data_IF_885878784762
#
_entry.id   IF_885878784762
#
_cell.length_a   1.000
_cell.length_b   1.000
_cell.length_c   1.000
_cell.angle_alpha   90.00
_cell.angle_beta   90.00
_cell.angle_gamma   90.00
#
_symmetry.space_group_name_H-M   'P 1'
#
loop_
_entity.id
_entity.type
_entity.pdbx_description
1 polymer ?
#
# COMPACT_ATOMS: atom_id res chain seq x y z
N UNK A 1 15.95 30.92 52.96
CA UNK A 1 16.30 31.35 51.74
C UNK A 1 15.75 32.77 51.13
N UNK A 2 16.15 33.26 50.39
CA UNK A 2 15.74 34.52 49.17
C UNK A 2 15.24 33.81 48.26
N UNK A 3 14.04 34.72 47.78
CA UNK A 3 13.04 34.80 46.80
C UNK A 3 14.20 34.76 45.66
N UNK A 4 15.17 35.68 45.64
CA UNK A 4 15.84 35.38 44.34
C UNK A 4 16.85 34.19 44.43
N UNK A 5 17.15 33.39 45.31
CA UNK A 5 17.37 31.64 45.61
C UNK A 5 16.87 31.07 44.63
N UNK A 6 15.50 31.09 45.49
CA UNK A 6 14.12 30.21 45.13
C UNK A 6 13.99 30.49 43.21
N UNK A 7 14.02 31.87 42.99
CA UNK A 7 13.75 32.05 41.46
C UNK A 7 14.69 31.29 40.31
N UNK A 8 15.79 31.47 40.93
CA UNK A 8 16.67 31.04 40.42
C UNK A 8 17.22 29.19 40.12
N UNK A 9 17.36 29.05 41.66
CA UNK A 9 16.59 27.43 41.36
C UNK A 9 15.33 26.59 40.36
N UNK A 10 14.03 27.68 40.32
CA UNK A 10 12.99 27.04 39.42
C UNK A 10 13.37 27.56 38.00
N UNK A 11 14.13 28.47 37.08
CA UNK A 11 14.60 28.84 36.28
C UNK A 11 15.91 27.51 35.74
N UNK A 12 16.81 27.41 36.67
CA UNK A 12 17.71 26.04 36.62
C UNK A 12 16.95 24.91 36.30
N UNK A 13 15.95 24.39 37.30
CA UNK A 13 15.06 23.25 37.16
C UNK A 13 14.48 23.27 35.38
N UNK A 14 13.87 24.36 34.93
CA UNK A 14 13.10 24.60 33.66
C UNK A 14 13.95 24.25 32.78
N UNK A 15 15.17 25.04 32.60
CA UNK A 15 16.16 24.69 31.70
C UNK A 15 16.24 23.50 31.61
N UNK A 16 16.87 22.72 32.72
CA UNK A 16 17.19 21.19 32.51
C UNK A 16 16.37 20.39 32.12
N UNK A 17 14.66 20.56 32.64
CA UNK A 17 13.82 19.56 31.56
C UNK A 17 13.51 19.85 30.33
N UNK A 18 13.72 21.08 30.01
CA UNK A 18 13.61 21.95 28.61
C UNK A 18 15.20 20.65 27.64
N UNK A 19 16.15 20.84 28.67
CA UNK A 19 17.21 20.13 28.31
C UNK A 19 17.05 18.76 27.65
N UNK A 20 16.98 18.21 28.79
CA UNK A 20 16.49 16.27 28.73
C UNK A 20 16.00 15.97 27.75
N UNK A 21 14.03 16.97 26.98
CA UNK A 21 13.23 16.76 26.14
C UNK A 21 13.78 17.04 25.17
N UNK A 22 14.72 18.21 24.56
CA UNK A 22 15.02 18.12 23.75
C UNK A 22 16.44 16.68 23.30
N UNK A 23 16.95 16.14 24.11
CA UNK A 23 17.99 15.70 24.03
C UNK A 23 17.08 14.09 24.20
N UNK A 24 16.05 13.84 24.41
CA UNK A 24 15.65 12.48 24.13
C UNK A 24 14.23 12.37 22.49
N UNK A 25 14.29 13.76 22.30
CA UNK A 25 13.45 14.16 20.67
C UNK A 25 14.77 13.36 19.87
N UNK A 26 16.15 14.66 20.24
CA UNK A 26 16.87 13.70 19.05
C UNK A 26 17.18 12.17 19.60
N UNK A 27 17.17 11.42 20.20
CA UNK A 27 17.31 10.32 19.96
C UNK A 27 15.56 9.52 19.62
N UNK A 28 14.60 10.44 19.87
CA UNK A 28 13.59 9.62 19.30
C UNK A 28 13.81 9.71 17.92
N UNK A 29 14.47 10.82 17.21
CA UNK A 29 14.68 11.17 16.19
C UNK A 29 15.96 10.24 14.92
N UNK A 30 16.66 10.17 15.68
CA UNK A 30 17.48 9.17 15.17
C UNK A 30 17.13 7.32 15.39
N UNK A 31 16.13 7.03 16.11
CA UNK A 31 15.39 5.83 15.57
C UNK A 31 14.87 5.60 15.16
N UNK A 32 14.18 6.84 15.06
CA UNK A 32 12.55 6.77 13.93
C UNK A 32 13.61 6.95 12.01
N UNK A 33 15.21 7.48 11.62
CA UNK A 33 15.64 7.24 10.51
C UNK A 33 16.48 5.62 10.62
N UNK A 34 16.56 5.28 11.48
CA UNK A 34 17.21 4.06 11.64
C UNK A 34 16.17 2.87 11.65
N UNK A 35 14.95 3.08 11.50
CA UNK A 35 13.88 1.84 11.20
C UNK A 35 13.63 2.39 9.95
N UNK A 36 13.41 3.54 8.86
CA UNK A 36 13.10 3.88 7.83
C UNK A 36 14.60 3.06 7.14
N UNK A 37 15.31 2.96 7.40
CA UNK A 37 16.80 2.12 6.54
C UNK A 37 16.17 0.62 6.82
N UNK A 38 16.19 0.69 7.75
CA UNK A 38 15.50 -0.91 7.57
C UNK A 38 14.10 -1.15 7.06
N UNK A 39 12.96 -0.53 6.87
CA UNK A 39 12.16 -1.11 6.30
C UNK A 39 12.27 -0.52 4.75
N UNK A 40 12.95 0.30 4.53
CA UNK A 40 13.24 0.16 3.11
C UNK A 40 14.27 -1.65 2.06
N UNK A 41 14.92 -1.22 3.40
CA UNK A 41 15.93 -3.14 2.70
C UNK A 41 14.97 -4.23 2.70
N UNK A 42 13.59 -3.91 3.94
CA UNK A 42 13.26 -4.99 3.67
C UNK A 42 12.00 -4.91 2.52
N UNK A 43 11.46 -4.00 2.33
CA UNK A 43 10.71 -3.66 1.37
C UNK A 43 11.28 -4.06 -0.23
N UNK A 44 12.83 -3.53 0.01
CA UNK A 44 13.29 -3.93 -1.59
C UNK A 44 13.92 -5.54 -1.49
N UNK A 45 14.17 -6.75 -0.01
CA UNK A 45 13.91 -7.94 -0.49
C UNK A 45 12.65 -8.24 -0.98
N UNK A 46 11.33 -7.77 -0.06
CA UNK A 46 10.16 -8.23 -0.54
C UNK A 46 10.27 -8.23 -2.18
N UNK A 47 9.68 -6.90 -2.35
CA UNK A 47 10.67 -6.64 -4.14
C UNK A 47 10.92 -7.41 -5.25
N UNK A 48 12.36 -7.81 -4.31
CA UNK A 48 13.14 -8.42 -5.19
C UNK A 48 12.85 -9.96 -5.35
N UNK A 49 11.83 -10.38 -4.09
CA UNK A 49 11.65 -12.30 -3.78
C UNK A 49 9.96 -11.99 -4.82
N UNK A 50 9.49 -10.81 -5.20
CA UNK A 50 8.29 -10.88 -6.41
C UNK A 50 8.62 -10.62 -7.36
N UNK A 51 9.93 -10.00 -7.83
CA UNK A 51 10.63 -10.81 -9.16
C UNK A 51 11.03 -11.91 -9.47
N UNK A 52 10.10 -12.69 -9.84
CA UNK A 52 10.19 -13.65 -10.84
C UNK A 52 11.61 -13.06 -12.22
N UNK A 53 12.69 -13.88 -11.45
CA UNK A 53 13.81 -13.83 -12.55
C UNK A 53 13.38 -13.32 -13.70
N UNK A 54 13.31 -12.26 -14.64
CA UNK A 54 12.98 -11.95 -15.87
C UNK A 54 14.32 -12.57 -16.65
N UNK A 55 14.66 -13.26 -17.39
CA UNK A 55 15.55 -13.97 -18.27
C UNK A 55 16.17 -12.69 -18.90
N UNK A 56 17.85 -12.93 -18.66
CA UNK A 56 18.70 -11.82 -19.77
C UNK A 56 17.91 -11.70 -20.68
N UNK A 57 17.92 -11.23 -21.79
CA UNK A 57 17.20 -10.74 -23.15
C UNK A 57 18.82 -10.99 -23.91
N UNK A 58 18.78 -12.13 -24.67
CA UNK A 58 19.71 -12.44 -25.20
C UNK A 58 19.35 -11.60 -26.63
N UNK A 59 20.34 -11.07 -27.05
CA UNK A 59 20.33 -9.67 -28.17
C UNK A 59 19.65 -10.56 -29.46
N UNK A 60 18.39 -10.07 -29.14
CA UNK A 60 17.43 -10.45 -30.49
C UNK A 60 18.03 -9.40 -31.69
N UNK A 61 18.41 -10.42 -32.70
CA UNK A 61 18.70 -9.75 -34.25
C UNK A 61 17.72 -8.66 -34.45
N UNK A 62 17.95 -7.44 -35.57
CA UNK A 62 16.99 -6.76 -36.15
C UNK A 62 15.65 -7.36 -36.72
N UNK A 63 14.68 -6.58 -37.57
CA UNK A 63 13.54 -7.47 -37.67
C UNK A 63 12.50 -7.44 -38.83
N UNK A 64 12.29 -8.74 -39.07
CA UNK A 64 11.79 -8.54 -40.34
C UNK A 64 9.87 -8.51 -39.80
N UNK A 65 9.68 -7.63 -40.94
CA UNK A 65 8.15 -7.12 -40.81
C UNK A 65 7.43 -7.69 -40.80
N UNK A 66 6.09 -7.95 -39.53
CA UNK A 66 4.93 -8.38 -39.41
C UNK A 66 4.23 -9.19 -40.55
N UNK A 67 3.08 -9.85 -39.94
CA UNK A 67 1.53 -9.55 -39.68
C UNK A 67 0.77 -9.47 -38.43
N UNK A 68 -0.11 -8.73 -38.16
CA UNK A 68 -1.00 -8.33 -37.20
C UNK A 68 -1.36 -9.83 -36.69
N UNK A 69 -1.16 -10.11 -35.41
CA UNK A 69 -2.33 -10.67 -34.31
C UNK A 69 -2.91 -9.80 -33.20
N UNK A 70 -4.45 -9.21 -33.12
CA UNK A 70 -4.55 -8.75 -31.74
C UNK A 70 -4.70 -9.62 -31.00
N UNK A 71 -3.93 -9.50 -29.85
CA UNK A 71 -4.58 -10.49 -28.47
C UNK A 71 -4.94 -9.42 -27.54
N UNK A 72 -6.56 -9.20 -27.71
CA UNK A 72 -7.19 -8.82 -26.92
C UNK A 72 -7.15 -8.39 -25.25
N UNK A 73 -6.70 -7.60 -24.77
CA UNK A 73 -6.26 -7.18 -23.52
C UNK A 73 -8.08 -6.65 -22.99
N UNK A 74 -9.08 -7.32 -23.35
CA UNK A 74 -10.12 -7.33 -22.70
C UNK A 74 -10.64 -6.78 -21.42
N UNK A 75 -9.63 -5.45 -21.24
CA UNK A 75 -10.07 -4.65 -20.28
C UNK A 75 -11.14 -3.66 -21.18
N UNK A 76 -12.52 -3.90 -21.09
CA UNK A 76 -13.38 -3.05 -21.05
C UNK A 76 -13.60 -1.95 -20.75
N UNK A 77 -12.50 -0.89 -21.93
CA UNK A 77 -12.29 0.67 -22.38
C UNK A 77 -13.80 1.39 -22.46
N UNK A 78 -14.28 1.83 -20.94
CA UNK A 78 -15.35 2.33 -20.94
C UNK A 78 -15.73 3.35 -20.79
N UNK A 79 -14.97 4.15 -22.47
CA UNK A 79 -15.09 5.55 -23.12
C UNK A 79 -16.68 5.79 -22.19
N UNK A 80 -16.29 7.44 -21.47
CA UNK A 80 -17.47 8.57 -21.04
C UNK A 80 -18.85 7.71 -21.52
N UNK A 81 -19.89 7.57 -20.12
CA UNK A 81 -21.46 7.95 -20.20
C UNK A 81 -22.15 5.82 -20.08
N UNK A 82 -22.78 6.05 -18.80
CA UNK A 82 -23.86 5.72 -18.08
C UNK A 82 -24.08 5.33 -16.88
N UNK A 83 -24.57 5.89 -16.15
CA UNK A 83 -25.42 5.24 -14.62
C UNK A 83 -24.57 4.03 -13.67
N UNK A 84 -23.53 3.68 -14.00
CA UNK A 84 -23.71 2.88 -12.42
C UNK A 84 -24.57 3.22 -11.37
N UNK A 85 -25.55 2.58 -11.51
CA UNK A 85 -26.63 2.67 -10.77
C UNK A 85 -26.04 2.05 -9.00
N UNK A 86 -24.82 2.60 -8.05
CA UNK A 86 -25.32 2.08 -7.50
C UNK A 86 -25.61 0.60 -6.45
N UNK A 87 -25.91 -0.48 -7.26
CA UNK A 87 -26.96 -1.20 -6.39
C UNK A 87 -26.22 -0.84 -4.50
N UNK A 88 -26.36 -0.32 -3.70
CA UNK A 88 -26.78 -0.48 -2.46
C UNK A 88 -26.86 -2.15 -1.98
N UNK A 89 -26.33 -2.87 -2.09
CA UNK A 89 -26.66 -4.15 -1.69
C UNK A 89 -26.07 -4.68 -0.24
N UNK A 90 -26.54 -5.13 0.33
CA UNK A 90 -26.74 -5.28 2.39
C UNK A 90 -25.36 -5.75 2.38
N UNK A 91 -24.70 -4.89 3.98
CA UNK A 91 -23.71 -4.89 4.29
C UNK A 91 -22.90 -6.24 3.86
N UNK A 92 -22.00 -6.71 3.57
CA UNK A 92 -21.25 -7.63 3.40
C UNK A 92 -20.30 -7.34 4.62
N UNK A 93 -20.01 -8.75 5.43
CA UNK A 93 -19.54 -9.10 6.63
C UNK A 93 -18.35 -9.19 5.77
N UNK A 94 -17.19 -8.12 5.95
CA UNK A 94 -16.34 -7.53 5.39
C UNK A 94 -14.94 -8.64 6.16
N UNK A 95 -15.33 -9.45 7.41
CA UNK A 95 -14.95 -10.38 8.44
C UNK A 95 -13.84 -11.48 7.78
N UNK A 96 -14.93 -12.14 6.66
CA UNK A 96 -14.99 -13.60 5.80
C UNK A 96 -14.26 -13.31 4.88
N UNK A 97 -14.24 -12.07 4.08
CA UNK A 97 -13.52 -11.81 2.50
C UNK A 97 -12.15 -12.77 2.73
N UNK A 98 -11.11 -12.43 3.48
CA UNK A 98 -9.58 -12.91 3.65
C UNK A 98 -9.15 -14.18 3.65
N UNK A 99 -10.28 -15.18 4.17
CA UNK A 99 -10.54 -16.94 4.12
C UNK A 99 -11.19 -17.45 2.48
N UNK A 100 -12.10 -16.53 2.19
CA UNK A 100 -12.08 -17.02 0.90
C UNK A 100 -10.91 -17.06 -0.17
N UNK A 101 -11.25 -18.02 -1.11
CA UNK A 101 -10.32 -18.54 -2.63
C UNK A 101 -10.43 -17.52 -3.47
N UNK A 102 -9.51 -16.95 -4.65
CA UNK A 102 -9.36 -16.19 -5.40
C UNK A 102 -10.87 -16.08 -6.56
N UNK A 103 -10.90 -17.77 -6.44
CA UNK A 103 -11.89 -17.74 -7.69
C UNK A 103 -13.42 -17.50 -6.90
N UNK A 104 -13.78 -17.80 -5.43
CA UNK A 104 -14.95 -17.22 -4.59
C UNK A 104 -15.13 -15.89 -4.51
N UNK A 105 -14.04 -15.13 -4.42
CA UNK A 105 -14.19 -13.66 -4.70
C UNK A 105 -14.17 -13.05 -6.15
N UNK A 106 -13.99 -14.08 -6.95
CA UNK A 106 -14.25 -12.99 -8.67
C UNK A 106 -15.73 -13.91 -8.38
N UNK A 107 -16.38 -14.79 -8.02
CA UNK A 107 -17.54 -15.07 -8.49
C UNK A 107 -18.43 -13.68 -7.27
N UNK A 108 -18.08 -13.64 -6.20
CA UNK A 108 -18.98 -12.33 -5.86
C UNK A 108 -18.42 -10.96 -6.33
N UNK A 109 -17.94 -10.65 -7.25
CA UNK A 109 -17.24 -9.81 -7.40
C UNK A 109 -18.67 -9.51 -9.37
N UNK A 110 -18.08 -10.63 -9.58
CA UNK A 110 -18.98 -11.01 -11.09
C UNK A 110 -20.15 -10.78 -10.48
N UNK A 111 -20.80 -11.29 -9.28
CA UNK A 111 -22.27 -11.40 -9.17
C UNK A 111 -22.76 -10.43 -8.82
N UNK A 112 -21.73 -9.43 -7.91
CA UNK A 112 -22.29 -7.38 -7.54
C UNK A 112 -22.06 -6.80 -9.39
N UNK A 113 -21.58 -7.00 -10.11
CA UNK A 113 -20.99 -6.62 -11.58
C UNK A 113 -20.01 -5.62 -11.41
N UNK A 114 -19.04 -5.82 -10.24
CA UNK A 114 -18.09 -5.11 -10.48
C UNK A 114 -17.06 -5.93 -11.46
N UNK A 115 -16.08 -4.88 -12.21
CA UNK A 115 -15.12 -5.19 -13.01
C UNK A 115 -13.77 -5.73 -12.30
N UNK A 116 -13.35 -6.87 -12.45
CA UNK A 116 -11.65 -6.94 -12.39
C UNK A 116 -11.06 -7.79 -13.23
N UNK A 117 -9.45 -7.68 -13.32
CA UNK A 117 -9.19 -8.50 -14.39
C UNK A 117 -9.00 -9.54 -13.99
N UNK A 118 -8.78 -10.70 -14.40
CA UNK A 118 -8.54 -12.04 -14.77
C UNK A 118 -7.24 -12.72 -13.69
N UNK A 119 -6.20 -11.93 -14.13
CA UNK A 119 -4.96 -11.79 -13.29
C UNK A 119 -5.02 -11.11 -11.66
N UNK A 120 -5.86 -10.62 -11.35
CA UNK A 120 -5.92 -9.57 -10.14
C UNK A 120 -5.44 -10.41 -9.22
N UNK A 121 -4.64 -9.71 -8.52
CA UNK A 121 -3.98 -10.64 -7.02
C UNK A 121 -5.39 -11.09 -5.81
N UNK A 122 -5.63 -11.68 -5.06
CA UNK A 122 -6.28 -12.09 -4.04
C UNK A 122 -6.38 -11.10 -3.48
N UNK A 123 -5.54 -9.89 -2.67
CA UNK A 123 -5.86 -8.76 -2.16
C UNK A 123 -6.55 -7.73 -2.95
N UNK A 124 -6.09 -7.57 -3.96
CA UNK A 124 -6.87 -6.68 -5.27
C UNK A 124 -8.54 -7.04 -5.10
N UNK A 125 -8.34 -8.19 -4.84
CA UNK A 125 -10.21 -8.52 -5.47
C UNK A 125 -11.03 -8.56 -4.10
N UNK A 126 -10.24 -8.68 -2.70
CA UNK A 126 -10.89 -8.17 -1.36
C UNK A 126 -10.80 -6.94 -1.56
N UNK A 127 -9.82 -5.53 -1.75
CA UNK A 127 -10.24 -4.45 -1.68
C UNK A 127 -11.15 -3.73 -2.26
N UNK A 128 -11.50 -4.41 -3.76
CA UNK A 128 -12.86 -4.09 -4.84
C UNK A 128 -14.23 -4.34 -4.02
N UNK A 129 -13.88 -5.73 -3.43
CA UNK A 129 -15.10 -6.11 -2.29
C UNK A 129 -15.54 -5.40 -1.26
N UNK A 130 -14.03 -4.57 -0.69
CA UNK A 130 -14.27 -3.60 0.47
C UNK A 130 -14.81 -2.51 0.06
N UNK A 131 -14.45 -2.22 -0.84
CA UNK A 131 -14.82 -0.79 -1.36
C UNK A 131 -15.86 -0.60 -2.02
N UNK A 132 -16.64 -1.60 -2.43
CA UNK A 132 -18.25 -1.50 -3.14
C UNK A 132 -19.19 -1.93 -1.74
N UNK A 133 -18.78 -2.27 -0.38
CA UNK A 133 -18.89 -2.67 0.82
C UNK A 133 -20.10 -1.63 1.90
#
# INVERSE_FOLDING_TARGET
MDSLTIGVAVLATAVVVLAGMVGWLYVQQTRLFANMNGLVMVIGDLSQRIQVPVPTPEPVPEPVPEPEEEEEDDRASVVDKVEAEIVDGPPLDTDGLESKTKKELQEILTKRGIPFGKADAKSVLVSLLKATA
#
